data_IF_583890897532
#
_entry.id   IF_583890897532
#
_cell.length_a   1.000
_cell.length_b   1.000
_cell.length_c   1.000
_cell.angle_alpha   90.00
_cell.angle_beta   90.00
_cell.angle_gamma   90.00
#
_symmetry.space_group_name_H-M   'P 1'
#
loop_
_entity.id
_entity.type
_entity.pdbx_description
1 polymer ?
#
# COMPACT_ATOMS: atom_id res chain seq x y z
N UNK A 1 6.66 -4.31 22.03
CA UNK A 1 7.88 -3.74 21.07
C UNK A 1 7.36 -1.86 21.53
N UNK A 2 8.07 -0.82 21.21
CA UNK A 2 8.05 0.76 21.66
C UNK A 2 7.27 0.71 20.10
N UNK A 3 6.09 1.99 20.27
CA UNK A 3 5.76 2.63 18.98
C UNK A 3 7.19 3.46 18.55
N UNK A 4 7.51 4.03 16.86
CA UNK A 4 8.02 4.69 16.73
C UNK A 4 7.59 6.25 17.19
N UNK A 5 8.38 7.59 16.53
CA UNK A 5 7.82 8.92 16.94
C UNK A 5 6.92 9.11 16.61
N UNK A 6 6.13 9.17 15.47
CA UNK A 6 4.85 8.90 14.44
C UNK A 6 4.08 7.90 14.81
N UNK A 7 4.56 6.23 15.42
CA UNK A 7 3.80 5.42 15.28
C UNK A 7 3.05 4.83 13.73
N UNK A 8 3.91 5.27 12.93
CA UNK A 8 3.40 5.07 11.34
C UNK A 8 4.82 4.88 10.33
N UNK A 9 4.31 4.08 9.08
CA UNK A 9 4.98 3.36 8.51
C UNK A 9 6.06 4.38 7.97
N UNK A 10 5.96 5.75 8.21
CA UNK A 10 6.77 6.96 7.63
C UNK A 10 8.02 6.64 8.96
N UNK A 11 8.42 6.22 10.24
CA UNK A 11 8.89 5.97 10.66
C UNK A 11 10.18 5.35 10.85
N UNK A 12 10.10 4.64 9.44
CA UNK A 12 11.54 4.16 8.64
C UNK A 12 11.71 5.16 7.80
N UNK A 13 12.92 5.44 7.73
CA UNK A 13 14.01 6.86 7.27
C UNK A 13 13.67 6.39 5.68
N UNK A 14 13.24 7.66 5.48
CA UNK A 14 13.45 7.83 3.76
C UNK A 14 11.98 7.21 3.26
N UNK A 15 11.37 6.10 3.68
CA UNK A 15 10.29 5.85 3.33
C UNK A 15 8.94 7.50 3.49
N UNK A 16 8.39 7.37 2.47
CA UNK A 16 6.81 8.20 1.94
C UNK A 16 5.81 7.62 1.76
N UNK A 17 5.02 8.31 1.90
CA UNK A 17 3.26 7.56 2.17
C UNK A 17 2.52 8.92 1.78
N UNK A 18 1.53 8.68 0.71
CA UNK A 18 0.86 10.08 -0.20
C UNK A 18 -0.11 9.35 -0.75
N UNK A 19 -1.32 9.84 -0.35
CA UNK A 19 -3.17 9.47 -0.54
C UNK A 19 -3.31 10.72 -1.42
N UNK A 20 -4.02 10.03 -2.38
CA UNK A 20 -4.92 10.94 -3.58
C UNK A 20 -6.47 9.83 -3.57
N UNK A 21 -7.78 11.13 -3.23
CA UNK A 21 -9.18 10.25 -3.58
C UNK A 21 -9.79 11.36 -3.82
N UNK A 22 -10.77 11.03 -4.59
CA UNK A 22 -12.37 11.53 -5.29
C UNK A 22 -13.38 10.78 -4.56
N UNK A 23 -14.48 11.92 -4.09
CA UNK A 23 -15.57 11.76 -3.40
C UNK A 23 -16.13 13.10 -4.19
N UNK A 24 -17.72 12.66 -4.07
CA UNK A 24 -18.87 13.32 -5.02
C UNK A 24 -18.98 13.27 -6.25
N UNK A 25 -19.83 13.32 -6.92
CA UNK A 25 -19.97 13.38 -8.49
C UNK A 25 -19.66 12.19 -9.29
N UNK A 26 -20.37 11.33 -8.55
CA UNK A 26 -20.43 9.37 -8.44
C UNK A 26 -19.15 8.75 -8.13
N UNK A 27 -17.80 9.85 -7.76
CA UNK A 27 -17.04 9.10 -6.83
C UNK A 27 -16.70 8.47 -5.75
N UNK A 28 -16.66 7.28 -5.21
CA UNK A 28 -15.93 7.40 -3.94
C UNK A 28 -14.67 6.20 -3.76
N UNK A 29 -13.85 6.48 -4.37
CA UNK A 29 -12.48 5.75 -4.13
C UNK A 29 -11.50 6.76 -3.82
N UNK A 30 -9.82 5.76 -4.14
CA UNK A 30 -8.88 6.92 -4.16
C UNK A 30 -7.81 5.42 -4.14
N UNK A 31 -6.55 6.76 -4.15
CA UNK A 31 -5.36 5.59 -4.31
C UNK A 31 -3.99 6.17 -3.21
N UNK A 32 -3.56 5.30 -2.62
CA UNK A 32 -2.15 5.37 -1.43
C UNK A 32 -0.77 4.48 -2.24
N UNK A 33 -0.02 5.59 -2.48
CA UNK A 33 1.39 5.52 -2.91
C UNK A 33 2.15 4.95 -1.76
N UNK A 34 3.25 4.10 -1.61
CA UNK A 34 4.16 4.16 -0.47
C UNK A 34 5.47 4.53 -1.28
N UNK A 35 5.92 5.41 -1.47
CA UNK A 35 7.36 5.50 -2.27
C UNK A 35 8.66 5.55 -1.08
N UNK A 36 9.89 4.25 -1.94
CA UNK A 36 11.03 3.82 -1.59
C UNK A 36 12.03 5.12 -1.02
N UNK A 37 12.95 4.71 -0.44
CA UNK A 37 13.91 5.55 -0.17
C UNK A 37 14.62 6.29 -1.94
N UNK A 38 15.58 6.58 -1.66
CA UNK A 38 16.26 6.87 -2.86
C UNK A 38 17.29 5.57 -3.17
N UNK A 39 17.17 5.25 -3.99
CA UNK A 39 17.86 4.14 -4.89
C UNK A 39 16.81 2.70 -4.85
N UNK A 40 15.95 3.30 -4.21
CA UNK A 40 14.85 2.12 -4.06
C UNK A 40 14.83 0.81 -2.70
N UNK A 41 13.80 0.01 -2.39
CA UNK A 41 13.74 -0.60 -1.24
C UNK A 41 13.92 -1.71 -1.60
N UNK A 42 14.32 -3.52 -0.90
CA UNK A 42 14.21 -4.53 -1.58
C UNK A 42 12.72 -5.18 -0.85
N UNK A 43 11.84 -5.70 -1.43
CA UNK A 43 10.39 -5.79 -1.48
C UNK A 43 10.40 -7.55 -1.96
N UNK A 44 9.28 -7.69 -0.79
CA UNK A 44 8.22 -9.26 -1.42
C UNK A 44 7.27 -9.33 -1.66
N UNK A 45 6.60 -10.14 -2.15
CA UNK A 45 4.93 -10.16 -1.61
C UNK A 45 4.33 -11.50 -1.40
N UNK A 46 3.40 -11.60 -0.62
CA UNK A 46 2.42 -12.36 -0.64
C UNK A 46 1.08 -12.34 -0.74
N UNK A 47 0.70 -12.82 -1.49
CA UNK A 47 -0.72 -12.46 -2.42
C UNK A 47 -1.80 -14.17 -1.57
N UNK A 48 -2.35 -13.81 -0.84
CA UNK A 48 -3.10 -14.79 0.19
C UNK A 48 -4.90 -14.53 -0.20
N UNK A 49 -5.85 -14.04 -0.75
CA UNK A 49 -6.68 -13.76 -1.25
C UNK A 49 -6.99 -14.76 -2.52
N UNK A 50 -8.10 -15.04 -2.75
CA UNK A 50 -8.69 -16.11 -3.99
C UNK A 50 -8.38 -15.82 -5.20
N UNK A 51 -9.15 -13.72 -4.94
CA UNK A 51 -9.32 -13.01 -6.30
C UNK A 51 -8.55 -12.35 -6.18
N UNK A 52 -7.10 -12.15 -6.28
CA UNK A 52 -6.17 -10.80 -6.52
C UNK A 52 -6.40 -10.01 -7.67
N UNK A 53 -6.11 -8.70 -7.50
CA UNK A 53 -6.07 -7.97 -8.69
C UNK A 53 -4.38 -7.59 -8.71
N UNK A 54 -3.69 -7.72 -9.25
CA UNK A 54 -2.34 -7.24 -8.76
C UNK A 54 -1.81 -7.15 -10.15
N UNK A 55 -0.53 -6.05 -9.88
CA UNK A 55 0.60 -5.76 -11.10
C UNK A 55 2.08 -5.94 -10.48
N UNK A 56 3.19 -6.78 -11.44
CA UNK A 56 4.28 -6.49 -11.32
C UNK A 56 4.34 -7.66 -9.93
N UNK A 57 3.60 -8.90 -9.70
CA UNK A 57 4.01 -9.24 -8.09
C UNK A 57 5.24 -10.98 -8.85
N UNK A 58 5.34 -11.05 -10.28
CA UNK A 58 6.32 -12.01 -10.43
C UNK A 58 7.48 -11.35 -10.54
N UNK A 59 8.16 -10.02 -10.83
CA UNK A 59 9.06 -9.26 -10.38
C UNK A 59 9.83 -9.57 -9.32
N UNK A 60 9.12 -9.89 -8.00
CA UNK A 60 9.14 -9.73 -6.68
C UNK A 60 9.56 -11.14 -6.17
N UNK A 61 9.45 -12.27 -6.94
CA UNK A 61 10.12 -13.67 -6.81
C UNK A 61 11.61 -13.33 -6.44
N UNK A 62 12.17 -13.84 -5.84
CA UNK A 62 13.43 -13.43 -4.41
C UNK A 62 14.73 -14.32 -5.92
N UNK A 63 14.26 -15.21 -6.96
CA UNK A 63 15.01 -15.66 -7.75
C UNK A 63 15.46 -14.47 -9.06
N UNK A 64 14.28 -13.82 -9.35
CA UNK A 64 14.20 -12.66 -10.65
C UNK A 64 15.15 -11.69 -10.49
N UNK A 65 15.56 -10.90 -11.75
CA UNK A 65 16.70 -10.25 -11.70
C UNK A 65 16.11 -8.85 -10.62
N UNK A 66 14.85 -8.66 -10.43
CA UNK A 66 14.57 -7.04 -9.86
C UNK A 66 14.59 -7.54 -8.26
N UNK A 67 15.86 -6.81 -7.73
CA UNK A 67 15.87 -7.04 -6.47
C UNK A 67 15.63 -5.33 -5.51
N UNK A 68 14.35 -4.54 -6.46
CA UNK A 68 14.30 -3.32 -5.64
C UNK A 68 13.06 -2.73 -6.72
N UNK A 69 12.19 -2.18 -5.57
CA UNK A 69 10.98 -1.32 -6.03
C UNK A 69 11.28 -0.15 -5.51
N UNK A 70 10.30 0.97 -6.73
CA UNK A 70 10.62 2.36 -6.56
C UNK A 70 9.66 3.23 -5.87
N UNK A 71 8.36 2.58 -5.93
CA UNK A 71 7.18 2.58 -5.11
C UNK A 71 6.46 1.44 -5.10
N UNK A 72 4.68 1.40 -4.30
CA UNK A 72 3.98 0.22 -4.10
C UNK A 72 2.82 0.95 -4.05
N UNK A 73 1.48 0.80 -5.04
CA UNK A 73 0.34 1.18 -5.04
C UNK A 73 -0.74 0.52 -4.32
N UNK A 74 -1.82 1.06 -3.92
CA UNK A 74 -2.54 0.03 -2.89
C UNK A 74 -4.19 1.06 -3.59
N UNK A 75 -4.87 0.51 -4.62
CA UNK A 75 -5.91 1.25 -5.17
C UNK A 75 -7.46 0.77 -5.12
N UNK A 76 -8.16 2.01 -4.82
CA UNK A 76 -9.78 1.35 -5.02
C UNK A 76 -9.86 1.07 -6.53
N UNK A 77 -10.88 0.87 -6.99
CA UNK A 77 -11.62 0.88 -8.37
C UNK A 77 -11.52 -0.59 -8.90
N UNK A 78 -11.19 -1.76 -7.99
CA UNK A 78 -10.96 -3.08 -8.45
C UNK A 78 -9.98 -3.11 -9.50
N UNK A 79 -9.89 -4.28 -11.21
CA UNK A 79 -9.04 -4.05 -11.40
C UNK A 79 -8.73 -3.17 -12.37
N UNK A 80 -9.71 -2.13 -12.54
CA UNK A 80 -9.45 -0.69 -13.32
C UNK A 80 -8.64 0.17 -12.60
N UNK A 81 -8.49 0.23 -11.21
CA UNK A 81 -7.66 0.88 -10.49
C UNK A 81 -6.23 0.73 -10.77
N UNK A 82 -5.73 -0.34 -11.41
CA UNK A 82 -4.22 -1.16 -11.23
C UNK A 82 -3.97 0.14 -12.67
N UNK A 83 -4.84 0.55 -12.80
CA UNK A 83 -4.04 2.13 -13.75
C UNK A 83 -3.67 3.01 -13.31
N UNK A 84 -3.97 3.17 -12.22
CA UNK A 84 -3.59 4.43 -10.99
C UNK A 84 -2.03 4.08 -11.13
N UNK A 85 -1.16 2.78 -11.00
CA UNK A 85 0.41 2.60 -11.27
C UNK A 85 1.11 3.18 -12.29
N UNK A 86 0.33 3.27 -13.41
CA UNK A 86 0.71 4.01 -14.80
C UNK A 86 1.04 5.48 -14.28
N UNK A 87 0.56 6.07 -13.85
CA UNK A 87 0.98 7.83 -13.02
C UNK A 87 1.92 7.49 -12.35
N UNK A 88 2.34 6.52 -11.35
CA UNK A 88 3.48 6.32 -10.27
C UNK A 88 4.39 5.86 -11.46
N UNK A 89 4.08 5.14 -12.18
CA UNK A 89 5.82 4.79 -13.20
C UNK A 89 5.87 6.36 -14.14
N UNK A 90 5.12 7.21 -14.57
CA UNK A 90 5.39 7.63 -15.71
C UNK A 90 6.30 9.05 -14.66
N UNK A 91 5.88 9.38 -13.27
CA UNK A 91 6.26 10.04 -12.58
C UNK A 91 7.80 9.93 -12.13
N UNK A 92 7.77 8.30 -11.91
CA UNK A 92 9.44 8.38 -11.69
C UNK A 92 9.98 7.94 -12.24
N UNK A 93 9.31 7.53 -13.71
CA UNK A 93 10.39 7.43 -15.02
C UNK A 93 10.92 9.40 -15.19
N UNK A 94 9.67 10.16 -15.41
CA UNK A 94 10.44 11.81 -15.24
C UNK A 94 11.39 11.71 -14.82
N UNK A 95 11.31 11.61 -13.52
CA UNK A 95 12.59 11.96 -12.31
C UNK A 95 13.43 10.73 -12.54
N UNK A 96 13.76 9.61 -13.81
CA UNK A 96 15.21 9.13 -13.75
C UNK A 96 15.23 8.04 -12.78
N UNK A 97 14.32 7.63 -12.16
CA UNK A 97 14.32 6.62 -11.06
C UNK A 97 13.59 5.20 -11.23
N UNK A 98 14.35 4.21 -11.37
CA UNK A 98 14.20 2.66 -12.04
C UNK A 98 15.29 2.03 -11.88
N UNK A 99 14.87 0.73 -12.55
CA UNK A 99 15.92 -0.52 -12.49
C UNK A 99 16.52 0.30 -13.80
N UNK A 100 18.05 0.70 -13.83
CA UNK A 100 18.92 1.33 -14.92
C UNK A 100 19.26 0.35 -16.15
N UNK A 101 19.30 0.81 -17.57
CA UNK A 101 18.98 0.27 -18.38
C UNK A 101 19.60 1.12 -19.52
N UNK A 102 20.27 0.59 -20.32
CA UNK A 102 20.90 1.44 -21.60
C UNK A 102 19.28 2.88 -21.66
N UNK A 103 19.58 4.05 -22.16
CA UNK A 103 19.19 4.54 -22.34
C UNK A 103 17.92 5.54 -21.66
N UNK A 104 18.23 4.75 -20.43
CA UNK A 104 17.21 5.58 -18.96
C UNK A 104 17.12 4.25 -18.18
N UNK A 105 16.24 4.69 -17.04
CA UNK A 105 15.37 4.01 -16.16
C UNK A 105 14.08 3.49 -16.59
N UNK A 106 13.42 2.18 -15.92
CA UNK A 106 12.76 1.39 -15.62
C UNK A 106 11.87 1.18 -14.37
N UNK A 107 10.96 2.18 -14.12
CA UNK A 107 10.70 2.16 -12.65
C UNK A 107 9.60 0.48 -12.45
N UNK A 108 10.22 0.46 -11.27
CA UNK A 108 9.30 -0.91 -10.80
C UNK A 108 8.34 -0.50 -10.17
N UNK A 109 7.11 -0.96 -10.24
CA UNK A 109 5.92 -0.58 -9.33
C UNK A 109 4.80 -1.39 -9.14
N UNK A 110 5.00 -2.49 -8.04
CA UNK A 110 3.98 -3.11 -8.02
C UNK A 110 2.52 -2.61 -7.36
N UNK A 111 1.77 -3.24 -7.78
CA UNK A 111 0.14 -3.10 -7.20
C UNK A 111 -0.61 -3.85 -6.42
N UNK A 112 -1.53 -3.40 -5.78
CA UNK A 112 -2.68 -4.26 -5.21
C UNK A 112 -3.63 -3.21 -5.28
N UNK A 113 -5.01 -3.96 -5.80
CA UNK A 113 -6.42 -3.22 -5.55
C UNK A 113 -7.40 -4.00 -4.86
N UNK A 114 -8.62 -3.28 -4.44
CA UNK A 114 -9.91 -3.52 -4.07
C UNK A 114 -10.95 -3.47 -4.11
N UNK A 115 -11.76 -3.91 -3.87
CA UNK A 115 -13.50 -3.85 -5.24
C UNK A 115 -13.99 -2.52 -3.88
N UNK A 116 -14.16 -1.63 -4.87
CA UNK A 116 -15.22 -0.43 -4.02
C UNK A 116 -15.81 -0.05 -5.38
N UNK A 117 -16.15 -0.64 -6.44
CA UNK A 117 -17.09 -0.15 -7.66
C UNK A 117 -18.71 -0.36 -7.03
N UNK A 118 -19.80 0.76 -7.96
CA UNK A 118 -19.62 1.76 -7.89
C UNK A 118 -20.28 2.62 -6.34
N UNK A 119 -19.41 2.63 -5.17
CA UNK A 119 -19.90 3.17 -3.98
C UNK A 119 -20.31 4.41 -4.04
N UNK A 120 -19.66 5.67 -4.50
CA UNK A 120 -20.06 7.11 -5.48
C UNK A 120 -21.57 6.92 -6.02
N UNK A 121 -22.20 6.21 -6.30
CA UNK A 121 -23.23 6.12 -7.42
C UNK A 121 -22.82 5.42 -8.59
N UNK A 122 -21.48 6.09 -8.89
CA UNK A 122 -21.17 5.39 -10.78
C UNK A 122 -20.40 4.61 -10.82
N UNK A 123 -20.68 3.55 -11.47
CA UNK A 123 -19.84 2.16 -11.28
C UNK A 123 -18.04 2.38 -11.95
N UNK A 124 -17.93 2.81 -12.99
CA UNK A 124 -16.85 3.23 -13.75
C UNK A 124 -15.93 4.70 -13.16
N UNK A 125 -16.62 4.64 -11.89
CA UNK A 125 -15.73 6.19 -11.14
C UNK A 125 -14.65 5.82 -10.48
N UNK A 126 -13.66 5.62 -11.27
CA UNK A 126 -12.74 4.30 -10.62
C UNK A 126 -11.00 5.51 -10.62
N UNK A 127 -10.06 4.75 -9.74
CA UNK A 127 -8.90 5.60 -9.75
C UNK A 127 -8.25 5.59 -10.93
N UNK A 128 -7.36 6.04 -11.61
CA UNK A 128 -6.75 6.26 -13.25
C UNK A 128 -5.43 6.94 -12.90
N UNK A 129 -4.20 7.09 -13.96
CA UNK A 129 -2.83 7.18 -13.72
C UNK A 129 -2.87 8.46 -13.36
N UNK A 130 -3.75 9.48 -13.50
CA UNK A 130 -3.80 10.98 -12.97
C UNK A 130 -3.65 11.12 -11.30
N UNK A 131 -5.00 9.97 -10.85
CA UNK A 131 -5.18 10.03 -9.62
C UNK A 131 -3.89 9.18 -8.45
N UNK A 132 -3.32 8.35 -9.62
CA UNK A 132 -1.86 7.68 -8.90
C UNK A 132 -0.87 8.61 -9.02
N UNK A 133 -0.32 9.50 -10.53
CA UNK A 133 0.64 10.22 -10.15
C UNK A 133 0.36 11.76 -8.48
N UNK A 134 -0.90 12.18 -8.79
CA UNK A 134 -1.77 12.70 -7.84
C UNK A 134 -1.26 12.41 -5.88
N UNK A 135 -1.19 10.83 -5.92
CA UNK A 135 -1.12 10.27 -4.67
C UNK A 135 0.53 10.25 -4.49
N UNK A 136 1.44 10.17 -5.72
CA UNK A 136 2.79 10.01 -5.43
C UNK A 136 2.98 11.49 -5.42
N UNK A 137 3.02 12.60 -5.90
CA UNK A 137 3.10 13.87 -5.46
C UNK A 137 2.66 14.28 -4.05
N UNK A 138 2.09 13.58 -3.72
CA UNK A 138 1.13 13.97 -2.15
C UNK A 138 2.35 13.12 -1.21
N UNK A 139 3.00 12.67 -1.94
CA UNK A 139 3.91 11.58 -0.99
C UNK A 139 5.30 12.54 -0.51
N UNK A 140 5.62 13.21 -1.87
CA UNK A 140 6.63 13.98 -2.09
C UNK A 140 6.82 15.32 -1.56
N UNK A 141 5.69 15.81 -0.62
CA UNK A 141 5.08 17.65 -0.01
C UNK A 141 5.58 17.31 1.10
N UNK A 142 6.23 17.85 1.76
CA UNK A 142 6.51 17.70 3.09
C UNK A 142 5.24 17.97 3.80
N UNK A 143 5.53 17.25 5.10
CA UNK A 143 3.90 17.86 6.20
C UNK A 143 4.43 19.26 7.02
N UNK A 144 3.80 20.21 6.19
CA UNK A 144 3.93 21.34 7.41
C UNK A 144 4.47 20.97 9.20
N UNK A 145 3.27 20.05 9.71
CA UNK A 145 2.98 19.92 10.94
C UNK A 145 4.11 18.66 11.61
N UNK A 146 4.49 18.44 12.37
CA UNK A 146 5.32 17.69 13.64
C UNK A 146 3.74 16.01 13.17
N UNK A 147 4.51 15.21 13.06
CA UNK A 147 3.03 13.94 12.86
C UNK A 147 2.98 13.85 14.34
N UNK A 148 1.47 14.04 14.36
CA UNK A 148 1.00 13.78 16.29
C UNK A 148 0.87 12.47 16.13
N UNK A 149 1.59 11.60 16.92
CA UNK A 149 1.34 10.25 17.08
C UNK A 149 -0.27 9.48 17.21
N UNK A 150 -1.21 10.36 16.90
CA UNK A 150 -2.84 9.98 16.80
C UNK A 150 -3.01 10.66 15.38
N UNK A 151 -2.79 11.15 14.22
CA UNK A 151 -3.38 10.85 13.39
C UNK A 151 -3.17 10.13 12.68
N UNK A 152 -4.74 10.00 12.26
CA UNK A 152 -4.98 8.84 11.10
C UNK A 152 -4.63 9.20 9.90
N UNK A 153 -3.88 8.95 9.16
CA UNK A 153 -3.89 9.06 7.74
C UNK A 153 -4.12 7.64 6.91
N UNK A 154 -5.63 7.65 7.29
CA UNK A 154 -6.34 6.71 6.61
C UNK A 154 -6.02 6.02 5.20
N UNK A 155 -5.55 5.47 4.98
CA UNK A 155 -5.14 4.96 3.05
C UNK A 155 -6.64 5.10 2.32
N UNK A 156 -6.34 6.18 1.17
CA UNK A 156 -7.53 6.56 0.49
C UNK A 156 -8.25 5.27 0.35
N UNK A 157 -7.34 4.09 -0.62
CA UNK A 157 -8.23 2.95 -0.72
C UNK A 157 -9.09 2.90 0.12
N UNK A 158 -8.76 2.32 1.07
CA UNK A 158 -9.56 2.38 2.42
C UNK A 158 -10.48 3.41 3.20
N UNK A 159 -10.44 4.11 2.51
CA UNK A 159 -10.99 5.36 3.06
C UNK A 159 -12.70 5.62 2.55
N UNK A 160 -12.74 5.34 1.52
CA UNK A 160 -13.19 5.67 -0.12
C UNK A 160 -14.15 4.01 0.04
N UNK A 161 -13.44 2.91 0.45
CA UNK A 161 -13.86 1.58 0.28
C UNK A 161 -14.94 0.95 1.77
N UNK A 162 -15.02 2.11 2.50
CA UNK A 162 -16.13 2.07 3.61
C UNK A 162 -16.65 0.25 3.72
N UNK A 163 -15.86 -0.56 4.88
CA UNK A 163 -16.02 -1.76 4.70
C UNK A 163 -15.97 -2.75 3.40
N UNK A 164 -15.25 -3.17 3.03
CA UNK A 164 -15.58 -4.21 1.89
C UNK A 164 -14.48 -5.04 2.70
N UNK A 165 -14.79 -5.77 2.87
CA UNK A 165 -13.76 -7.61 3.00
C UNK A 165 -13.24 -8.03 1.73
N UNK A 166 -11.91 -7.38 1.47
CA UNK A 166 -11.58 -8.52 0.15
C UNK A 166 -10.94 -9.25 1.09
N UNK A 167 -11.31 -10.77 1.02
CA UNK A 167 -10.95 -12.06 1.55
C UNK A 167 -9.50 -12.11 1.52
N UNK A 168 -8.41 -11.55 2.24
CA UNK A 168 -7.47 -12.00 1.71
C UNK A 168 -6.42 -10.90 1.68
N UNK A 169 -5.80 -10.05 2.31
CA UNK A 169 -5.10 -9.10 2.12
C UNK A 169 -3.82 -9.21 1.31
N UNK A 170 -2.95 -8.70 0.55
CA UNK A 170 -2.12 -8.55 0.26
C UNK A 170 -1.17 -8.12 0.98
N UNK A 171 0.16 -8.74 1.65
CA UNK A 171 1.36 -7.90 2.60
C UNK A 171 2.35 -7.66 1.59
N UNK A 172 3.10 -6.60 2.11
CA UNK A 172 3.79 -5.93 1.26
C UNK A 172 5.04 -5.52 2.53
N UNK A 173 5.84 -6.36 2.19
CA UNK A 173 7.43 -5.74 3.55
C UNK A 173 8.36 -5.59 2.84
N UNK A 174 8.43 -4.08 3.04
CA UNK A 174 10.28 -3.15 3.10
C UNK A 174 10.96 -3.63 3.91
N UNK A 175 12.25 -3.98 3.51
CA UNK A 175 13.11 -4.71 4.68
C UNK A 175 13.73 -3.31 4.44
N UNK A 176 14.36 -2.66 5.78
CA UNK A 176 15.49 -1.86 5.58
C UNK A 176 16.95 -2.24 5.93
N UNK A 177 17.47 -1.45 4.29
CA UNK A 177 18.60 -1.71 4.45
C UNK A 177 19.63 -1.23 5.01
N UNK A 178 19.81 -1.48 6.62
CA UNK A 178 20.86 -1.35 6.88
C UNK A 178 22.16 -1.39 6.61
N UNK A 179 22.63 -0.64 6.20
CA UNK A 179 24.52 -0.33 5.56
C UNK A 179 24.96 -0.93 6.63
N UNK A 180 25.24 -2.10 7.41
CA UNK A 180 26.58 -2.77 7.97
C UNK A 180 26.38 -3.86 7.30
N UNK A 181 27.83 -4.52 6.40
CA UNK A 181 28.57 -5.46 6.12
C UNK A 181 28.20 -6.23 6.83
N UNK A 182 27.15 -7.11 6.91
CA UNK A 182 26.97 -8.62 7.98
C UNK A 182 26.68 -9.49 6.52
N UNK A 183 27.11 -10.61 6.36
CA UNK A 183 26.53 -11.43 5.40
C UNK A 183 25.18 -11.87 5.38
N UNK A 184 24.07 -11.59 3.99
CA UNK A 184 22.98 -12.16 3.98
C UNK A 184 22.64 -12.92 4.95
N UNK A 185 21.60 -13.28 6.07
CA UNK A 185 21.06 -14.28 6.65
C UNK A 185 20.80 -15.05 5.21
N UNK A 186 21.13 -16.24 5.93
CA UNK A 186 20.91 -17.58 5.38
C UNK A 186 19.17 -17.49 4.84
N UNK A 187 18.70 -18.04 3.80
CA UNK A 187 17.84 -17.43 2.80
C UNK A 187 16.44 -17.82 3.47
N UNK A 188 16.61 -18.89 4.72
CA UNK A 188 15.90 -19.27 5.60
C UNK A 188 15.27 -18.37 7.36
N UNK A 189 16.52 -17.90 7.34
CA UNK A 189 16.52 -16.10 8.17
C UNK A 189 16.05 -15.48 7.42
N UNK A 190 15.93 -15.14 6.65
CA UNK A 190 15.40 -13.87 5.64
C UNK A 190 13.89 -14.37 5.66
N UNK A 191 13.88 -15.55 5.12
CA UNK A 191 12.34 -15.71 4.83
C UNK A 191 11.29 -16.06 6.04
N UNK A 192 11.78 -16.69 7.36
CA UNK A 192 11.17 -16.12 8.48
C UNK A 192 11.51 -15.30 9.07
N UNK A 193 11.68 -13.98 9.07
CA UNK A 193 11.63 -12.45 9.33
C UNK A 193 10.73 -11.83 8.42
N UNK A 194 10.91 -12.38 6.88
CA UNK A 194 9.53 -11.78 6.15
C UNK A 194 8.40 -12.42 6.50
N UNK A 195 8.24 -13.33 6.74
CA UNK A 195 7.01 -14.63 7.16
C UNK A 195 6.28 -13.25 9.08
N UNK A 196 7.50 -13.35 9.48
CA UNK A 196 7.20 -12.84 10.66
C UNK A 196 6.49 -11.33 10.25
N UNK A 197 7.22 -10.58 9.51
CA UNK A 197 6.59 -9.46 9.37
C UNK A 197 5.12 -9.22 8.48
N UNK A 198 5.22 -10.11 7.58
CA UNK A 198 3.83 -10.27 6.82
C UNK A 198 2.76 -10.53 8.03
N UNK A 199 3.06 -11.42 9.06
CA UNK A 199 2.01 -11.59 10.42
C UNK A 199 2.11 -10.56 11.22
N UNK A 200 2.77 -9.84 11.17
CA UNK A 200 2.95 -8.58 12.38
C UNK A 200 1.89 -7.63 11.54
N UNK A 201 2.50 -7.81 10.58
CA UNK A 201 1.23 -6.22 9.74
C UNK A 201 0.12 -7.12 9.14
N UNK A 202 -0.23 -8.69 9.08
CA UNK A 202 -1.91 -8.81 8.59
C UNK A 202 -2.43 -8.56 10.12
N UNK A 203 -2.29 -8.91 11.02
CA UNK A 203 -2.57 -8.67 12.39
C UNK A 203 -2.61 -6.89 12.68
N UNK A 204 -1.85 -6.11 12.76
CA UNK A 204 -1.97 -4.63 12.46
C UNK A 204 -3.34 -4.40 11.46
N UNK A 205 -3.35 -4.90 10.36
CA UNK A 205 -4.09 -3.99 9.65
C UNK A 205 -5.75 -5.16 10.20
N UNK A 206 -6.03 -6.11 10.52
CA UNK A 206 -6.84 -6.97 11.02
C UNK A 206 -7.31 -5.90 12.79
N UNK A 207 -6.32 -5.63 13.64
CA UNK A 207 -6.64 -5.02 14.46
C UNK A 207 -7.18 -3.49 14.62
N UNK A 208 -6.31 -2.66 13.63
CA UNK A 208 -6.83 -1.48 13.01
C UNK A 208 -8.67 -1.43 11.97
N UNK A 209 -9.03 -2.93 11.03
CA UNK A 209 -10.20 -2.64 10.87
C UNK A 209 -11.19 -3.00 12.04
N UNK A 210 -10.49 -3.82 13.22
CA UNK A 210 -11.92 -4.05 14.18
C UNK A 210 -11.98 -2.86 14.92
N UNK A 211 -11.07 -2.84 15.22
CA UNK A 211 -10.89 -1.57 16.57
C UNK A 211 -11.68 -0.07 15.93
N UNK A 212 -11.68 0.09 14.42
CA UNK A 212 -12.33 1.52 13.58
C UNK A 212 -13.57 1.67 14.36
N UNK A 213 -14.18 2.81 14.52
CA UNK A 213 -15.51 3.46 14.66
C UNK A 213 -15.82 3.99 13.36
N UNK A 214 -17.63 3.84 13.27
CA UNK A 214 -18.15 4.13 12.21
C UNK A 214 -17.92 5.52 12.52
N UNK A 215 -18.37 6.65 11.03
CA UNK A 215 -18.74 7.97 11.20
C UNK A 215 -20.06 8.29 10.17
N UNK A 216 -20.36 9.08 10.11
CA UNK A 216 -22.26 9.17 10.03
C UNK A 216 -22.02 9.34 8.83
N UNK A 217 -23.03 8.20 8.07
CA UNK A 217 -23.32 7.49 6.51
C UNK A 217 -22.23 6.37 6.59
N UNK A 218 -21.39 6.29 6.90
CA UNK A 218 -20.18 4.87 7.00
C UNK A 218 -20.52 4.43 7.72
N UNK A 219 -20.67 3.41 8.54
CA UNK A 219 -20.72 2.29 9.27
C UNK A 219 -19.25 1.06 9.41
N UNK A 220 -18.68 1.41 10.63
CA UNK A 220 -17.46 1.12 10.86
C UNK A 220 -17.85 -1.17 10.28
N UNK A 221 -16.54 -1.90 10.15
CA UNK A 221 -16.69 -3.25 9.91
C UNK A 221 -17.38 -3.68 10.78
N UNK A 222 -18.02 -3.70 12.42
CA UNK A 222 -17.95 -4.24 13.00
C UNK A 222 -19.70 -4.08 13.24
N UNK A 223 -20.14 -2.41 13.17
CA UNK A 223 -21.47 -2.44 12.62
C UNK A 223 -22.24 -2.71 11.67
N UNK A 224 -21.52 -3.76 10.63
CA UNK A 224 -21.82 -4.31 9.44
C UNK A 224 -22.15 -5.83 9.53
N UNK A 225 -20.63 -5.95 10.14
CA UNK A 225 -20.21 -7.62 10.67
C UNK A 225 -20.22 -7.77 11.94
N UNK A 226 -20.76 -8.00 12.96
CA UNK A 226 -20.89 -8.24 14.23
C UNK A 226 -20.73 -9.10 14.72
N UNK A 227 -20.58 -10.45 13.91
CA UNK A 227 -19.91 -11.62 14.06
C UNK A 227 -18.50 -12.03 14.25
N UNK A 228 -17.79 -11.04 13.10
CA UNK A 228 -16.05 -11.38 13.38
C UNK A 228 -15.53 -10.95 14.62
N UNK A 229 -16.18 -10.94 15.80
CA UNK A 229 -15.39 -11.29 17.44
C UNK A 229 -16.52 -12.39 17.97
N UNK A 230 -17.03 -12.82 17.74
CA UNK A 230 -17.25 -13.87 18.02
C UNK A 230 -16.49 -15.26 17.85
N UNK A 231 -15.59 -15.17 19.13
CA UNK A 231 -15.26 -16.75 19.35
C UNK A 231 -16.41 -17.49 19.85
N UNK A 232 -16.63 -18.55 19.12
CA UNK A 232 -17.77 -19.56 19.19
C UNK A 232 -17.50 -20.09 20.66
N UNK A 233 -18.51 -20.52 21.11
CA UNK A 233 -18.37 -21.17 23.02
C UNK A 233 -17.64 -22.34 22.67
#
# INVERSE_FOLDING_TARGET
>A
MRAGPANSLVDVPGLRVGHAQRTGGGHRSGTTVVVAPAGGAVAGVDVRGAAPGTRETELLDPRNLVERVHAVVLSGGSVFGLGAACGVVDRLADAGIGYPVEGGAVPIVPAAVIFDLGRGGTFRAVPDAALGAAAYDAALTPSPEPLSPNSPRTPAATSAAGGVSASGGVAWTTAPASANVRPAPGHDLLQDALEAVADVFSRAVAHAVLAATGREGAPAYLDVFPSALRKEP
#
